data_IF_344118281472
#
_entry.id   IF_344118281472
#
_cell.length_a   1.000
_cell.length_b   1.000
_cell.length_c   1.000
_cell.angle_alpha   90.00
_cell.angle_beta   90.00
_cell.angle_gamma   90.00
#
_symmetry.space_group_name_H-M   'P 1'
#
loop_
_entity.id
_entity.type
_entity.pdbx_description
1 polymer ?
#
# COMPACT_ATOMS: atom_id res chain seq x y z
N UNK A 1 72.71 36.72 -50.02
CA UNK A 1 73.28 35.50 -48.68
C UNK A 1 74.66 35.39 -48.58
N UNK A 2 75.57 35.06 -49.37
CA UNK A 2 77.43 34.82 -49.13
C UNK A 2 77.56 36.36 -47.98
N UNK A 3 77.78 37.65 -48.53
CA UNK A 3 77.65 38.75 -47.97
C UNK A 3 76.79 38.82 -46.63
N UNK A 4 75.55 38.43 -46.68
CA UNK A 4 74.86 38.68 -45.30
C UNK A 4 75.30 37.60 -44.15
N UNK A 5 75.77 36.48 -44.39
CA UNK A 5 76.40 35.70 -43.31
C UNK A 5 77.47 36.08 -42.75
N UNK A 6 78.53 36.53 -43.75
CA UNK A 6 79.78 37.20 -43.32
C UNK A 6 79.38 38.48 -42.58
N UNK A 7 78.64 39.03 -42.98
CA UNK A 7 78.11 40.58 -41.96
C UNK A 7 77.52 40.35 -40.83
N UNK A 8 76.81 38.75 -40.17
CA UNK A 8 76.36 38.36 -39.24
C UNK A 8 77.52 37.83 -38.14
N UNK A 9 78.30 37.04 -39.02
CA UNK A 9 79.88 36.59 -37.86
C UNK A 9 80.48 37.61 -37.82
N UNK A 10 80.27 38.80 -38.25
CA UNK A 10 81.09 40.06 -37.78
C UNK A 10 80.50 40.78 -36.52
N UNK A 11 78.69 40.98 -37.01
CA UNK A 11 77.97 41.64 -35.92
C UNK A 11 78.09 40.61 -34.68
N UNK A 12 78.14 39.73 -35.00
CA UNK A 12 78.25 38.25 -33.47
C UNK A 12 79.55 38.54 -32.57
N UNK A 13 80.71 38.52 -33.92
CA UNK A 13 82.31 39.10 -33.31
C UNK A 13 82.26 40.49 -32.68
N UNK A 14 81.72 41.34 -33.28
CA UNK A 14 81.47 42.74 -32.60
C UNK A 14 80.66 42.75 -31.15
N UNK A 15 79.16 42.23 -30.83
CA UNK A 15 78.97 41.93 -29.90
C UNK A 15 79.58 41.27 -28.57
N UNK A 16 80.04 39.94 -29.27
CA UNK A 16 81.27 39.23 -28.55
C UNK A 16 82.72 39.89 -27.69
N UNK A 17 83.06 41.05 -28.82
CA UNK A 17 84.10 42.10 -28.51
C UNK A 17 85.59 40.79 -28.55
N UNK A 18 85.62 40.53 -30.18
CA UNK A 18 86.12 39.91 -30.68
C UNK A 18 87.20 40.50 -31.14
N UNK A 19 86.51 41.69 -32.26
CA UNK A 19 87.12 42.80 -33.00
C UNK A 19 88.66 43.07 -32.59
N UNK A 20 89.26 43.67 -33.40
CA UNK A 20 90.16 44.42 -33.34
C UNK A 20 90.06 45.87 -33.07
N UNK A 21 90.99 46.87 -31.91
CA UNK A 21 90.50 48.23 -31.97
C UNK A 21 89.96 48.90 -33.32
N UNK A 22 90.90 48.50 -34.91
CA UNK A 22 90.85 48.86 -36.23
C UNK A 22 89.51 48.77 -36.76
N UNK A 23 88.90 47.37 -36.72
CA UNK A 23 88.06 46.91 -36.89
C UNK A 23 86.81 47.36 -36.49
N UNK A 24 86.85 47.00 -35.49
CA UNK A 24 85.67 48.01 -34.56
C UNK A 24 85.41 49.27 -34.80
N UNK A 25 86.29 50.35 -34.96
CA UNK A 25 86.26 51.38 -35.54
C UNK A 25 85.69 51.74 -37.22
N UNK A 26 86.16 50.39 -37.66
CA UNK A 26 85.60 50.47 -39.28
C UNK A 26 83.97 50.10 -38.89
N UNK A 27 83.81 49.07 -38.37
CA UNK A 27 82.25 49.00 -37.81
C UNK A 27 81.54 49.52 -37.32
N UNK A 28 81.44 50.40 -36.50
CA UNK A 28 81.19 51.52 -36.20
C UNK A 28 81.07 52.67 -36.89
N UNK A 29 81.61 52.77 -37.76
CA UNK A 29 81.51 53.93 -39.08
C UNK A 29 80.44 53.32 -39.89
N UNK A 30 80.99 51.93 -40.22
CA UNK A 30 79.39 51.53 -41.41
C UNK A 30 78.20 51.45 -40.59
N UNK A 31 77.85 51.42 -39.50
CA UNK A 31 76.55 51.22 -38.61
C UNK A 31 76.25 52.81 -38.78
N UNK A 32 76.56 53.30 -38.33
CA UNK A 32 76.69 55.15 -38.34
C UNK A 32 76.37 55.35 -40.08
N UNK A 33 76.59 55.17 -40.53
CA UNK A 33 76.37 55.34 -42.01
C UNK A 33 75.48 54.58 -42.88
N UNK A 34 74.68 53.13 -42.46
CA UNK A 34 74.44 52.37 -42.87
C UNK A 34 73.28 52.30 -41.74
N UNK A 35 72.12 51.91 -42.05
CA UNK A 35 70.69 52.02 -40.76
C UNK A 35 70.17 50.94 -41.08
N UNK A 36 70.38 49.94 -41.87
CA UNK A 36 70.15 48.61 -42.58
C UNK A 36 70.79 47.55 -41.39
N UNK A 37 72.49 48.01 -41.44
CA UNK A 37 72.92 47.45 -40.54
C UNK A 37 73.39 47.42 -39.25
N UNK A 38 72.88 48.56 -38.65
CA UNK A 38 72.94 49.20 -37.51
C UNK A 38 71.58 48.45 -36.94
N UNK A 39 70.12 48.67 -37.23
CA UNK A 39 69.60 47.74 -36.83
C UNK A 39 69.74 45.97 -36.96
N UNK A 40 70.56 45.71 -37.60
CA UNK A 40 70.98 44.38 -37.77
C UNK A 40 71.62 43.94 -36.46
N UNK A 41 72.55 45.15 -36.16
CA UNK A 41 73.40 44.76 -34.71
C UNK A 41 72.19 45.08 -33.56
N UNK A 42 71.33 45.83 -33.71
CA UNK A 42 70.56 45.89 -32.26
C UNK A 42 69.50 44.40 -32.32
N UNK A 43 68.97 43.80 -33.67
CA UNK A 43 68.48 42.79 -33.60
C UNK A 43 68.97 41.68 -33.17
N UNK A 44 70.44 41.15 -33.54
CA UNK A 44 71.22 39.81 -33.20
C UNK A 44 71.81 40.35 -31.57
N UNK A 45 72.14 41.61 -31.11
CA UNK A 45 71.70 41.87 -29.51
C UNK A 45 70.79 41.50 -28.63
N UNK A 46 69.69 42.10 -29.04
CA UNK A 46 67.81 41.66 -28.64
C UNK A 46 67.91 39.81 -28.54
N UNK A 47 68.52 39.41 -29.59
CA UNK A 47 68.29 37.71 -29.53
C UNK A 47 69.14 37.06 -28.85
N UNK A 48 70.61 37.26 -28.79
CA UNK A 48 71.12 36.86 -28.10
C UNK A 48 70.92 36.95 -26.69
N UNK A 49 70.83 38.40 -26.08
CA UNK A 49 69.89 38.51 -24.50
C UNK A 49 68.56 37.70 -24.67
N UNK A 50 67.71 37.17 -25.53
CA UNK A 50 66.96 36.22 -25.27
C UNK A 50 66.92 34.59 -25.29
N UNK A 51 68.31 34.21 -25.97
CA UNK A 51 68.61 32.95 -25.81
C UNK A 51 69.44 32.53 -24.42
N UNK A 52 69.71 34.12 -23.88
CA UNK A 52 70.28 33.65 -22.56
C UNK A 52 69.40 33.61 -21.81
N UNK A 53 67.99 34.58 -21.56
CA UNK A 53 67.10 34.16 -20.64
C UNK A 53 66.49 33.19 -21.00
N UNK A 54 65.83 32.61 -21.92
CA UNK A 54 65.53 31.37 -22.16
C UNK A 54 66.44 29.99 -21.66
N UNK A 55 67.92 30.12 -22.01
CA UNK A 55 68.61 29.23 -21.14
C UNK A 55 68.67 29.15 -19.39
N UNK A 56 68.56 30.54 -18.90
CA UNK A 56 68.45 30.31 -17.54
C UNK A 56 66.70 29.75 -17.29
N UNK A 57 66.07 30.40 -17.91
CA UNK A 57 64.43 29.64 -17.24
C UNK A 57 64.67 27.84 -17.89
N UNK A 58 65.32 27.51 -18.38
CA UNK A 58 65.69 25.73 -18.74
C UNK A 58 66.16 25.48 -17.41
N UNK A 59 67.24 26.47 -16.85
CA UNK A 59 68.23 25.63 -16.05
C UNK A 59 67.03 25.46 -14.39
N UNK A 60 66.89 27.00 -14.33
CA UNK A 60 65.63 26.84 -13.05
C UNK A 60 64.72 26.07 -13.32
N UNK A 61 63.75 25.73 -14.43
CA UNK A 61 63.26 24.40 -14.58
C UNK A 61 63.55 23.33 -13.89
N UNK A 62 65.00 22.83 -14.88
CA UNK A 62 65.85 21.66 -14.16
C UNK A 62 66.07 21.34 -12.80
N UNK A 63 66.75 23.00 -12.25
CA UNK A 63 66.34 22.62 -10.95
C UNK A 63 65.39 22.14 -9.71
N UNK A 64 64.47 23.21 -10.21
CA UNK A 64 62.79 22.35 -9.68
C UNK A 64 62.77 21.07 -9.65
N UNK A 65 62.86 20.91 -10.68
CA UNK A 65 62.59 19.12 -11.12
C UNK A 65 63.57 18.03 -10.41
N UNK A 66 64.91 18.84 -10.61
CA UNK A 66 65.70 17.83 -9.55
C UNK A 66 65.29 17.95 -7.96
N UNK A 67 64.63 18.95 -7.54
CA UNK A 67 64.61 19.26 -5.85
C UNK A 67 63.05 18.84 -5.91
N UNK A 68 61.94 18.67 -6.57
CA UNK A 68 61.07 17.79 -6.61
C UNK A 68 61.46 16.22 -6.84
N UNK A 69 62.12 15.88 -7.76
CA UNK A 69 62.70 14.33 -7.43
C UNK A 69 63.30 13.56 -5.94
N UNK A 70 63.89 14.91 -5.53
CA UNK A 70 64.47 14.21 -4.25
C UNK A 70 64.10 14.13 -2.84
N UNK A 71 62.77 15.24 -3.02
CA UNK A 71 61.34 15.02 -2.29
C UNK A 71 60.51 13.84 -2.35
N UNK A 72 60.80 12.87 -1.54
CA UNK A 72 59.96 11.73 -0.94
C UNK A 72 58.69 12.26 -0.89
N UNK A 73 57.60 12.74 -1.15
CA UNK A 73 56.34 13.17 -1.15
C UNK A 73 55.30 12.05 -0.22
N UNK A 74 55.77 10.47 -0.64
CA UNK A 74 55.35 9.24 -0.13
C UNK A 74 55.57 9.04 1.02
N UNK A 75 56.96 9.42 1.36
CA UNK A 75 57.19 9.03 3.15
C UNK A 75 56.49 10.15 3.63
N UNK A 76 56.80 11.52 3.32
CA UNK A 76 56.38 12.38 4.17
C UNK A 76 54.67 12.31 4.13
N UNK A 77 54.00 12.05 3.36
CA UNK A 77 52.56 11.91 3.39
C UNK A 77 52.47 10.63 4.25
N UNK A 78 52.95 9.52 4.49
CA UNK A 78 52.71 8.54 5.54
C UNK A 78 53.10 9.17 6.75
N UNK A 79 53.76 9.29 7.41
CA UNK A 79 54.25 9.72 8.24
C UNK A 79 53.03 11.49 9.00
N UNK A 80 52.98 11.85 8.14
CA UNK A 80 51.55 12.91 8.62
C UNK A 80 50.09 12.39 8.71
N UNK A 81 50.02 11.05 8.11
CA UNK A 81 48.21 10.37 7.88
C UNK A 81 48.00 10.34 9.42
N UNK A 82 46.87 10.46 9.55
CA UNK A 82 45.95 9.72 11.14
C UNK A 82 46.05 8.59 10.78
N UNK A 83 46.59 7.63 11.56
CA UNK A 83 46.57 6.27 11.35
C UNK A 83 44.90 5.99 12.42
N UNK A 84 43.81 5.65 11.45
CA UNK A 84 42.76 5.55 12.08
C UNK A 84 42.78 4.34 12.67
N UNK A 85 42.05 4.28 14.13
CA UNK A 85 42.36 3.42 15.67
C UNK A 85 41.77 1.78 14.95
N UNK A 86 41.94 1.16 15.46
CA UNK A 86 41.39 -0.53 15.14
C UNK A 86 39.83 -0.39 15.29
N UNK A 87 39.21 0.44 15.71
CA UNK A 87 37.70 0.58 15.97
C UNK A 87 37.11 0.73 14.87
N UNK A 88 37.84 1.89 14.21
CA UNK A 88 37.47 2.84 13.00
C UNK A 88 37.88 2.19 11.79
N UNK A 89 39.12 1.15 11.80
CA UNK A 89 38.91 0.30 10.29
C UNK A 89 38.12 -1.13 10.75
N UNK A 90 37.36 -1.39 11.52
CA UNK A 90 36.92 -2.55 12.52
C UNK A 90 35.61 -2.19 11.97
N UNK A 91 34.50 -0.91 12.15
CA UNK A 91 33.75 -0.10 11.70
C UNK A 91 33.63 -0.46 10.02
N UNK A 92 34.62 0.28 9.61
CA UNK A 92 34.92 1.11 8.09
C UNK A 92 34.40 -0.37 7.41
N UNK A 93 35.14 -2.02 7.77
CA UNK A 93 34.95 -2.94 6.82
C UNK A 93 33.95 -3.90 7.49
N UNK A 94 33.19 -3.67 8.68
CA UNK A 94 32.35 -4.24 8.70
C UNK A 94 30.97 -3.73 9.35
N UNK A 95 31.10 -2.61 8.91
CA UNK A 95 29.62 -1.63 8.82
C UNK A 95 28.56 -2.30 8.45
N UNK A 96 28.36 -2.72 7.33
CA UNK A 96 27.05 -3.66 6.66
C UNK A 96 26.59 -4.71 7.39
N UNK A 97 27.72 -5.58 8.20
CA UNK A 97 27.75 -6.59 8.80
C UNK A 97 27.14 -6.20 10.09
N UNK A 98 27.26 -5.27 10.79
CA UNK A 98 27.27 -5.04 12.69
C UNK A 98 26.04 -4.18 11.60
N UNK A 99 25.47 -3.56 11.07
CA UNK A 99 23.80 -3.05 10.65
C UNK A 99 22.87 -3.89 10.59
N UNK A 100 23.62 -4.80 9.62
CA UNK A 100 22.30 -6.25 9.64
C UNK A 100 22.72 -7.21 11.07
N UNK A 101 23.27 -7.29 12.10
CA UNK A 101 23.33 -7.72 13.10
C UNK A 101 22.66 -7.09 13.95
N UNK A 102 22.43 -5.62 13.88
CA UNK A 102 21.73 -5.06 15.19
C UNK A 102 20.46 -5.22 14.79
N UNK A 103 20.07 -5.03 13.49
CA UNK A 103 18.67 -5.02 12.64
C UNK A 103 17.88 -6.30 13.23
N UNK A 104 18.52 -7.38 13.07
CA UNK A 104 18.16 -8.71 13.81
C UNK A 104 18.53 -8.70 15.21
N UNK A 105 18.94 -8.10 16.19
CA UNK A 105 18.50 -8.07 17.36
C UNK A 105 17.74 -7.14 18.04
N UNK A 106 17.42 -5.90 16.93
CA UNK A 106 16.32 -4.87 17.31
C UNK A 106 14.63 -5.82 17.01
N UNK A 107 14.71 -6.69 15.42
CA UNK A 107 13.64 -7.34 15.19
C UNK A 107 13.14 -8.42 16.06
N UNK A 108 14.25 -9.26 16.87
CA UNK A 108 14.07 -10.23 18.03
C UNK A 108 13.91 -10.05 18.99
N UNK A 109 14.20 -8.67 19.63
CA UNK A 109 13.63 -8.34 21.17
C UNK A 109 12.27 -7.65 20.29
N UNK A 110 11.74 -6.79 19.22
CA UNK A 110 10.09 -6.39 19.16
C UNK A 110 9.61 -7.65 19.21
N UNK A 111 10.12 -8.67 18.31
CA UNK A 111 9.38 -9.76 18.26
C UNK A 111 8.80 -10.60 19.72
N UNK A 112 9.80 -10.55 20.57
CA UNK A 112 9.62 -11.36 22.15
C UNK A 112 8.98 -10.56 22.55
N UNK A 113 8.96 -9.26 22.80
CA UNK A 113 8.04 -8.14 23.68
C UNK A 113 6.52 -7.87 23.12
N UNK A 114 6.48 -8.27 22.06
CA UNK A 114 5.28 -8.60 21.08
C UNK A 114 4.77 -10.02 21.52
N UNK A 115 5.60 -11.20 21.20
CA UNK A 115 4.77 -12.21 21.91
C UNK A 115 4.23 -12.17 23.39
N UNK A 116 5.10 -11.99 24.30
CA UNK A 116 5.37 -11.44 25.59
C UNK A 116 3.97 -10.33 26.24
N UNK A 117 3.60 -9.23 25.23
CA UNK A 117 2.56 -8.50 25.84
C UNK A 117 1.37 -8.93 24.84
N UNK A 118 1.35 -9.85 23.86
CA UNK A 118 0.05 -10.47 23.59
C UNK A 118 -0.61 -11.75 24.28
N UNK A 119 0.82 -12.51 24.82
CA UNK A 119 0.09 -13.53 25.84
C UNK A 119 -0.54 -13.17 27.31
N UNK A 120 0.22 -11.58 27.90
CA UNK A 120 -0.64 -11.23 28.62
C UNK A 120 -2.11 -10.41 28.82
N UNK A 121 -2.07 -9.93 27.60
CA UNK A 121 -3.64 -9.27 26.77
C UNK A 121 -4.53 -10.07 26.98
N UNK A 122 -4.00 -11.55 26.04
CA UNK A 122 -5.01 -13.12 25.83
C UNK A 122 -5.23 -13.35 27.16
N UNK A 123 -4.04 -13.83 28.23
CA UNK A 123 -4.46 -14.29 30.03
C UNK A 123 -5.50 -13.10 30.92
N UNK A 124 -5.31 -11.41 30.75
CA UNK A 124 -6.31 -11.07 31.21
C UNK A 124 -7.40 -10.90 30.45
N UNK A 125 -7.12 -11.17 29.04
CA UNK A 125 -9.03 -11.30 28.45
C UNK A 125 -9.71 -12.32 28.58
N UNK A 126 -9.03 -13.34 28.73
CA UNK A 126 -9.57 -15.04 29.13
C UNK A 126 -10.06 -14.48 30.73
N UNK A 127 -9.47 -13.92 31.57
CA UNK A 127 -9.93 -13.79 33.28
C UNK A 127 -10.74 -12.69 33.04
N UNK A 128 -11.12 -11.73 32.12
CA UNK A 128 -12.09 -10.82 31.79
C UNK A 128 -13.30 -11.10 31.62
N UNK A 129 -13.35 -12.11 30.54
CA UNK A 129 -14.56 -12.86 29.29
C UNK A 129 -15.30 -14.01 31.14
N UNK A 130 -14.68 -14.75 31.69
CA UNK A 130 -14.80 -15.48 32.90
C UNK A 130 -15.84 -14.34 33.68
N UNK A 131 -14.93 -13.59 34.02
CA UNK A 131 -16.02 -12.57 35.36
C UNK A 131 -17.06 -11.98 34.32
N UNK A 132 -16.96 -12.18 32.90
CA UNK A 132 -18.44 -11.47 32.05
C UNK A 132 -19.29 -12.53 32.10
N UNK A 133 -19.26 -13.40 31.82
CA UNK A 133 -19.59 -14.58 31.69
C UNK A 133 -20.68 -15.17 32.98
N UNK A 134 -19.46 -14.79 34.24
CA UNK A 134 -19.87 -15.21 35.88
C UNK A 134 -21.09 -14.71 35.97
N UNK A 135 -21.01 -13.32 36.04
CA UNK A 135 -21.77 -12.14 35.60
C UNK A 135 -23.29 -11.80 35.01
N UNK A 136 -22.80 -12.88 34.20
CA UNK A 136 -23.99 -12.46 32.66
C UNK A 136 -25.09 -13.82 33.39
N UNK A 137 -24.30 -14.96 34.03
CA UNK A 137 -25.10 -16.21 34.74
C UNK A 137 -26.02 -15.96 35.64
N UNK A 138 -25.26 -15.14 36.53
CA UNK A 138 -25.57 -14.39 37.60
C UNK A 138 -26.96 -13.21 37.77
N UNK A 139 -26.64 -12.44 36.26
CA UNK A 139 -27.85 -11.51 36.09
C UNK A 139 -29.23 -12.78 35.27
N UNK A 140 -28.88 -13.49 34.41
CA UNK A 140 -29.87 -14.09 34.00
C UNK A 140 -30.21 -15.05 35.09
N UNK A 141 -29.66 -15.71 36.25
CA UNK A 141 -30.23 -16.60 37.64
C UNK A 141 -31.27 -15.32 37.87
N UNK A 142 -30.97 -14.29 38.57
CA UNK A 142 -31.61 -13.06 38.95
C UNK A 142 -33.14 -12.93 38.35
N UNK A 143 -32.65 -12.42 36.98
CA UNK A 143 -33.91 -12.08 35.74
C UNK A 143 -34.84 -12.90 36.21
N UNK A 144 -34.51 -14.31 35.80
CA UNK A 144 -34.99 -15.94 35.78
C UNK A 144 -35.62 -15.98 37.90
N UNK A 145 -35.16 -15.29 38.67
CA UNK A 145 -35.84 -15.35 40.11
C UNK A 145 -36.93 -14.30 40.45
N UNK A 146 -36.84 -13.18 39.76
CA UNK A 146 -37.59 -11.97 39.22
C UNK A 146 -39.06 -12.27 38.51
N UNK A 147 -38.93 -13.04 37.25
CA UNK A 147 -39.88 -13.00 35.76
C UNK A 147 -40.36 -14.54 36.68
N UNK A 148 -39.80 -15.24 37.98
CA UNK A 148 -40.69 -16.62 38.02
C UNK A 148 -41.50 -15.68 39.83
N UNK A 149 -41.21 -14.84 40.02
CA UNK A 149 -42.06 -13.92 40.93
C UNK A 149 -43.10 -12.87 40.53
N UNK A 150 -42.68 -12.52 39.13
CA UNK A 150 -43.89 -11.55 38.58
C UNK A 150 -44.84 -12.07 37.76
N UNK A 151 -45.33 -13.22 38.01
CA UNK A 151 -46.73 -13.82 37.52
C UNK A 151 -47.77 -12.65 37.37
N UNK A 152 -48.20 -12.01 36.46
CA UNK A 152 -49.29 -10.96 35.85
C UNK A 152 -49.34 -12.15 34.53
N UNK A 153 -50.41 -12.68 34.48
CA UNK A 153 -50.97 -13.37 33.13
C UNK A 153 -51.32 -12.86 32.38
N UNK A 154 -50.79 -12.43 30.83
CA UNK A 154 -50.86 -12.28 29.38
C UNK A 154 -50.61 -11.09 28.64
N UNK A 155 -49.11 -11.28 28.41
CA UNK A 155 -48.23 -11.15 26.78
C UNK A 155 -47.14 -11.80 26.83
N UNK A 156 -46.49 -12.96 26.70
CA UNK A 156 -45.02 -13.01 25.93
C UNK A 156 -44.47 -11.53 25.54
N UNK A 157 -43.48 -10.96 26.04
CA UNK A 157 -43.19 -10.21 25.56
C UNK A 157 -41.96 -10.20 24.71
N UNK A 158 -42.11 -10.87 23.27
CA UNK A 158 -41.06 -11.44 22.63
C UNK A 158 -40.04 -10.88 22.95
N UNK A 159 -39.14 -10.95 23.40
CA UNK A 159 -37.65 -10.63 23.56
C UNK A 159 -36.41 -10.66 21.97
N UNK A 160 -36.55 -9.64 21.00
CA UNK A 160 -36.26 -9.70 20.13
C UNK A 160 -34.76 -9.38 20.15
N UNK A 161 -33.83 -10.35 20.06
CA UNK A 161 -32.63 -10.35 19.61
C UNK A 161 -31.97 -10.20 18.38
N UNK A 162 -31.32 -9.34 18.50
CA UNK A 162 -29.92 -9.00 17.32
C UNK A 162 -30.47 -9.18 15.55
N UNK A 163 -30.98 -8.23 15.24
CA UNK A 163 -30.90 -8.28 13.88
C UNK A 163 -30.35 -8.28 12.85
N UNK A 164 -29.84 -9.15 11.66
CA UNK A 164 -29.29 -8.99 10.49
C UNK A 164 -29.82 -8.47 9.40
N UNK A 165 -29.06 -8.51 8.06
CA UNK A 165 -29.75 -8.28 6.82
C UNK A 165 -29.82 -9.69 6.05
N UNK A 166 -30.96 -9.63 4.77
CA UNK A 166 -30.71 -10.56 4.48
C UNK A 166 -31.19 -10.01 2.74
N UNK A 167 -31.11 -10.63 1.43
CA UNK A 167 -32.25 -10.15 0.62
C UNK A 167 -32.29 -11.26 -0.48
N UNK A 168 -33.41 -11.14 -1.05
CA UNK A 168 -34.53 -11.80 -2.14
C UNK A 168 -33.47 -12.50 -3.10
N UNK A 169 -33.24 -13.84 -3.15
CA UNK A 169 -32.39 -14.25 -4.50
C UNK A 169 -33.38 -14.90 -5.61
N UNK A 170 -34.57 -14.78 -5.28
CA UNK A 170 -35.83 -15.61 -6.00
C UNK A 170 -37.04 -14.39 -6.18
N UNK A 171 -38.04 -14.13 -7.12
CA UNK A 171 -38.93 -13.90 -7.04
C UNK A 171 -40.37 -14.63 -6.12
N UNK A 172 -40.09 -15.75 -5.90
CA UNK A 172 -40.71 -16.57 -4.98
C UNK A 172 -40.22 -17.16 -3.64
N UNK A 173 -39.46 -15.85 -2.82
CA UNK A 173 -39.35 -15.84 -1.81
C UNK A 173 -38.09 -16.34 -0.88
N UNK A 174 -36.86 -16.80 -1.58
CA UNK A 174 -35.68 -17.11 -1.47
C UNK A 174 -35.15 -16.16 -0.98
N UNK A 175 -34.55 -16.07 0.52
CA UNK A 175 -33.78 -14.87 0.70
C UNK A 175 -32.27 -15.27 1.04
N UNK A 176 -31.24 -14.62 0.92
CA UNK A 176 -29.94 -15.50 1.26
C UNK A 176 -29.55 -14.37 2.69
N UNK A 177 -28.68 -15.07 3.24
CA UNK A 177 -28.21 -14.40 4.88
C UNK A 177 -26.83 -15.04 5.04
N UNK A 178 -26.46 -14.11 6.25
CA UNK A 178 -25.43 -15.33 6.94
C UNK A 178 -26.10 -16.56 7.83
N UNK A 179 -25.16 -17.57 8.05
CA UNK A 179 -25.37 -18.69 8.98
C UNK A 179 -25.40 -18.27 10.46
N UNK A 180 -24.08 -17.12 10.79
CA UNK A 180 -24.64 -16.78 12.56
C UNK A 180 -25.69 -15.66 12.72
N UNK A 181 -25.95 -14.88 11.72
CA UNK A 181 -27.21 -14.24 11.76
C UNK A 181 -28.33 -15.06 12.42
N UNK A 182 -28.93 -16.16 12.11
CA UNK A 182 -30.02 -16.85 12.54
C UNK A 182 -29.54 -18.00 13.04
N UNK A 183 -28.31 -18.52 13.67
CA UNK A 183 -28.17 -19.39 14.53
C UNK A 183 -28.68 -19.56 16.15
N UNK A 184 -29.13 -20.21 16.31
CA UNK A 184 -29.88 -20.76 17.48
C UNK A 184 -31.34 -19.79 17.61
N UNK A 185 -31.94 -19.78 16.28
CA UNK A 185 -33.42 -19.09 17.03
C UNK A 185 -34.39 -19.90 16.60
N UNK A 186 -35.14 -19.83 17.67
CA UNK A 186 -36.64 -20.92 17.42
C UNK A 186 -37.54 -20.40 16.74
N UNK A 187 -37.40 -19.04 16.02
CA UNK A 187 -38.11 -18.57 14.92
C UNK A 187 -37.66 -17.35 14.54
N UNK A 188 -37.61 -17.68 12.78
CA UNK A 188 -37.20 -16.54 12.02
C UNK A 188 -38.42 -15.72 10.95
N UNK A 189 -37.99 -14.44 10.95
CA UNK A 189 -39.28 -13.66 10.10
C UNK A 189 -38.30 -12.48 9.17
N UNK A 190 -38.78 -12.47 8.44
CA UNK A 190 -38.00 -11.37 7.11
C UNK A 190 -39.04 -10.50 7.40
N UNK A 191 -38.26 -8.58 7.53
CA UNK A 191 -38.80 -7.76 7.80
C UNK A 191 -38.64 -6.86 6.29
N UNK A 192 -39.66 -6.33 5.49
CA UNK A 192 -39.22 -5.64 4.57
C UNK A 192 -39.23 -4.15 4.85
N UNK A 193 -38.99 -3.11 3.70
CA UNK A 193 -38.93 -1.80 4.02
C UNK A 193 -40.15 -0.72 4.23
N UNK A 194 -41.04 -1.46 3.82
CA UNK A 194 -42.92 -1.24 4.92
C UNK A 194 -43.33 -1.68 6.25
N UNK A 195 -42.23 -2.64 6.74
CA UNK A 195 -42.71 -3.09 8.29
C UNK A 195 -43.44 -4.45 8.15
N UNK A 196 -43.45 -5.04 6.84
CA UNK A 196 -44.28 -6.28 6.62
C UNK A 196 -43.27 -7.04 7.30
N UNK A 197 -43.68 -8.12 8.23
CA UNK A 197 -43.08 -8.93 8.89
C UNK A 197 -43.56 -10.63 7.95
N UNK A 198 -42.49 -11.23 7.48
CA UNK A 198 -43.27 -12.62 6.89
C UNK A 198 -41.94 -13.62 7.29
N UNK A 199 -42.64 -14.95 8.36
CA UNK A 199 -42.06 -16.28 9.00
C UNK A 199 -41.83 -16.75 7.32
N UNK A 200 -40.19 -17.20 8.07
CA UNK A 200 -39.36 -18.04 7.43
C UNK A 200 -38.92 -19.18 7.63
N UNK A 201 -37.96 -20.43 6.48
CA UNK A 201 -37.21 -21.26 6.89
C UNK A 201 -36.38 -21.31 6.77
N UNK A 202 -35.17 -21.87 7.37
CA UNK A 202 -33.88 -22.25 7.02
C UNK A 202 -34.57 -23.32 5.54
N UNK A 203 -33.64 -23.56 4.70
CA UNK A 203 -33.65 -24.73 3.12
C UNK A 203 -32.19 -24.89 3.08
N UNK A 204 -31.46 -24.20 3.42
CA UNK A 204 -30.00 -24.17 2.59
C UNK A 204 -29.09 -23.80 4.04
N UNK A 205 -27.99 -24.40 4.34
CA UNK A 205 -27.20 -24.23 5.17
C UNK A 205 -25.81 -24.11 4.87
N UNK A 206 -24.48 -23.39 4.76
CA UNK A 206 -23.08 -23.65 4.76
C UNK A 206 -22.42 -23.62 5.60
N UNK A 207 -22.16 -24.11 6.89
CA UNK A 207 -21.11 -23.20 7.92
C UNK A 207 -20.03 -23.14 7.44
N UNK A 208 -19.61 -23.73 6.47
CA UNK A 208 -18.10 -23.50 5.78
C UNK A 208 -17.98 -22.29 5.91
N UNK A 209 -18.58 -21.34 5.03
CA UNK A 209 -18.78 -20.36 4.25
C UNK A 209 -19.77 -19.33 4.88
N UNK A 210 -20.10 -19.51 6.35
CA UNK A 210 -21.04 -18.55 6.85
C UNK A 210 -22.65 -18.26 5.73
N UNK A 211 -23.17 -19.36 4.88
CA UNK A 211 -24.21 -18.83 4.18
C UNK A 211 -25.79 -19.46 4.65
N UNK A 212 -26.47 -19.03 4.87
CA UNK A 212 -27.95 -19.44 5.00
C UNK A 212 -28.88 -19.16 4.00
N UNK A 213 -29.46 -19.90 3.66
CA UNK A 213 -31.02 -19.85 2.50
C UNK A 213 -32.29 -20.19 3.11
N UNK A 214 -32.92 -19.03 3.30
CA UNK A 214 -34.46 -18.84 3.74
C UNK A 214 -35.64 -19.25 2.74
N UNK A 215 -36.85 -19.45 3.16
CA UNK A 215 -37.77 -19.80 2.46
C UNK A 215 -38.69 -19.00 3.06
N UNK A 216 -39.69 -17.95 2.39
CA UNK A 216 -41.05 -17.33 2.96
C UNK A 216 -41.77 -18.44 2.95
N UNK A 217 -41.90 -18.73 3.77
CA UNK A 217 -43.32 -19.43 4.53
C UNK A 217 -44.57 -19.11 4.18
N UNK A 218 -44.80 -17.82 4.44
CA UNK A 218 -46.03 -16.93 5.12
C UNK A 218 -47.29 -16.65 3.70
N UNK A 219 -48.45 -16.83 4.04
CA UNK A 219 -49.06 -17.26 2.56
C UNK A 219 -49.34 -15.64 2.42
N UNK A 220 -49.28 -14.79 3.01
CA UNK A 220 -49.48 -12.98 2.49
C UNK A 220 -48.21 -12.68 1.78
N UNK A 221 -47.13 -13.28 1.52
CA UNK A 221 -46.11 -12.64 0.47
C UNK A 221 -46.34 -12.96 -0.69
N UNK A 222 -46.86 -11.74 -1.12
CA UNK A 222 -46.98 -11.97 -3.04
C UNK A 222 -45.26 -11.76 -3.41
N UNK A 223 -45.64 -12.53 -4.53
CA UNK A 223 -44.17 -12.90 -5.19
C UNK A 223 -43.44 -11.51 -6.00
N UNK A 224 -42.49 -11.44 -5.64
CA UNK A 224 -41.56 -9.83 -6.16
C UNK A 224 -41.84 -9.80 -7.64
N UNK A 225 -41.63 -9.44 -8.49
CA UNK A 225 -41.72 -8.55 -9.76
C UNK A 225 -40.22 -9.34 -10.30
N UNK A 226 -39.30 -8.86 -10.52
CA UNK A 226 -37.80 -9.17 -10.58
C UNK A 226 -36.67 -9.14 -10.10
N UNK A 227 -36.08 -10.00 -9.80
CA UNK A 227 -34.75 -9.58 -9.36
C UNK A 227 -33.54 -8.43 -10.01
N UNK A 228 -33.08 -7.08 -9.63
CA UNK A 228 -32.91 -6.16 -10.08
C UNK A 228 -31.18 -6.06 -10.55
N UNK A 229 -30.82 -6.96 -9.56
CA UNK A 229 -29.49 -7.48 -10.14
C UNK A 229 -28.87 -8.96 -10.38
N UNK A 230 -27.43 -8.80 -10.73
CA UNK A 230 -26.97 -10.38 -11.45
C UNK A 230 -25.80 -10.71 -10.26
N UNK A 231 -25.33 -11.79 -10.76
CA UNK A 231 -24.26 -12.26 -9.77
C UNK A 231 -23.33 -12.07 -10.52
N UNK A 232 -21.77 -11.43 -10.29
CA UNK A 232 -20.65 -11.47 -10.81
C UNK A 232 -20.06 -13.16 -10.53
N UNK A 233 -19.53 -13.29 -12.31
CA UNK A 233 -18.73 -14.77 -12.00
C UNK A 233 -17.26 -13.99 -11.93
N UNK A 234 -17.01 -13.27 -12.16
CA UNK A 234 -15.84 -12.93 -11.62
C UNK A 234 -15.33 -12.81 -10.72
N UNK A 235 -14.41 -12.62 -9.95
CA UNK A 235 -13.71 -12.32 -8.28
C UNK A 235 -13.54 -10.44 -9.36
N UNK A 236 -13.88 -9.68 -8.11
CA UNK A 236 -13.54 -8.03 -7.88
C UNK A 236 -12.33 -8.12 -7.62
N UNK A 237 -11.61 -7.00 -8.64
CA UNK A 237 -10.30 -6.26 -8.29
C UNK A 237 -10.13 -5.74 -7.04
N UNK A 238 -8.86 -5.53 -6.49
CA UNK A 238 -8.79 -4.07 -5.76
C UNK A 238 -8.60 -3.12 -6.11
N UNK A 239 -9.86 -2.02 -5.53
CA UNK A 239 -10.07 -0.39 -5.92
C UNK A 239 -11.03 -0.56 -6.75
N UNK A 240 -11.93 -2.06 -7.00
CA UNK A 240 -13.20 -2.21 -7.24
C UNK A 240 -14.51 -0.97 -6.49
N UNK A 241 -14.65 -0.52 -6.91
CA UNK A 241 -16.01 0.28 -6.34
C UNK A 241 -17.33 -0.31 -5.98
N UNK A 242 -17.39 -0.72 -4.46
CA UNK A 242 -18.96 -1.31 -4.12
C UNK A 242 -19.60 -0.73 -3.18
N UNK A 243 -21.24 -1.01 -3.26
CA UNK A 243 -21.79 -0.42 -1.89
C UNK A 243 -22.39 -1.76 -1.66
N UNK A 244 -23.28 -1.48 -0.09
CA UNK A 244 -24.17 -2.02 0.10
C UNK A 244 -25.52 -1.77 1.18
N UNK A 245 -26.67 -2.50 0.93
CA UNK A 245 -27.39 -1.97 2.00
C UNK A 245 -28.08 -2.53 3.01
N UNK A 246 -28.23 -2.22 4.09
CA UNK A 246 -28.41 -3.18 5.15
C UNK A 246 -29.09 -2.56 6.20
N UNK A 247 -29.35 -3.39 7.53
CA UNK A 247 -30.47 -2.87 8.61
C UNK A 247 -29.49 -2.73 9.88
N UNK A 248 -28.89 -2.15 10.02
CA UNK A 248 -27.90 -2.10 11.53
C UNK A 248 -29.08 -1.21 12.61
N UNK A 249 -30.10 -0.96 12.18
CA UNK A 249 -31.27 -0.28 13.16
C UNK A 249 -32.47 -0.50 11.94
N UNK A 250 -33.39 -0.02 12.66
CA UNK A 250 -34.67 -0.24 12.14
C UNK A 250 -35.40 0.34 10.79
N UNK A 251 -33.51 0.78 10.02
CA UNK A 251 -34.21 1.89 8.64
C UNK A 251 -33.15 0.96 7.96
N UNK A 252 -32.16 1.18 6.66
CA UNK A 252 -32.12 0.49 5.75
C UNK A 252 -30.79 1.62 5.56
N UNK A 253 -29.56 1.34 5.69
CA UNK A 253 -28.41 2.19 6.11
C UNK A 253 -27.56 2.04 4.75
N UNK A 254 -27.09 2.83 3.55
CA UNK A 254 -26.08 2.48 2.72
C UNK A 254 -24.33 2.52 3.13
N UNK A 255 -24.12 1.85 2.58
CA UNK A 255 -22.81 1.75 3.44
C UNK A 255 -22.01 1.57 1.93
N UNK A 256 -20.95 3.15 1.58
CA UNK A 256 -20.34 2.75 0.45
C UNK A 256 -18.45 2.86 0.56
N UNK A 257 -17.76 2.03 -0.92
CA UNK A 257 -16.63 1.86 -0.23
C UNK A 257 -15.64 1.18 -1.71
N UNK A 258 -14.94 0.61 -1.08
CA UNK A 258 -14.13 -0.30 -2.40
C UNK A 258 -13.63 -1.65 -1.54
N UNK A 259 -13.34 -2.58 -2.86
CA UNK A 259 -12.17 -3.98 -2.42
C UNK A 259 -11.03 -3.49 -2.16
N UNK A 260 -10.73 -3.82 -0.80
CA UNK A 260 -9.37 -3.48 -0.42
C UNK A 260 -7.73 -4.87 -0.30
N UNK A 261 -9.06 -5.51 -0.47
CA UNK A 261 -7.69 -6.97 -0.47
C UNK A 261 -9.25 -8.18 -1.08
N UNK A 262 -8.18 -8.88 -2.03
CA UNK A 262 -8.57 -10.20 -2.55
C UNK A 262 -9.15 -11.28 -1.17
N UNK A 263 -8.43 -11.18 -0.93
CA UNK A 263 -8.52 -12.26 0.19
C UNK A 263 -9.03 -11.36 2.23
N UNK A 264 -9.49 -12.29 2.79
CA UNK A 264 -10.23 -12.20 3.69
C UNK A 264 -9.31 -12.07 4.78
N UNK A 265 -9.61 -12.66 6.00
CA UNK A 265 -8.88 -12.85 7.57
C UNK A 265 -8.20 -13.25 7.10
N UNK A 266 -6.50 -13.55 7.46
CA UNK A 266 -5.64 -14.16 7.45
C UNK A 266 -5.67 -14.65 6.56
N UNK A 267 -5.88 -14.59 5.25
CA UNK A 267 -5.55 -15.13 3.64
C UNK A 267 -6.83 -16.10 3.61
N UNK A 268 -8.33 -15.61 4.02
CA UNK A 268 -8.69 -16.23 3.43
C UNK A 268 -9.37 -15.99 1.85
N UNK A 269 -9.13 -16.87 1.61
CA UNK A 269 -9.56 -17.30 0.02
C UNK A 269 -10.80 -16.94 -0.57
N UNK A 270 -11.65 -17.52 0.65
CA UNK A 270 -13.51 -16.91 0.36
C UNK A 270 -13.77 -15.98 0.26
N UNK A 271 -12.92 -15.15 1.10
CA UNK A 271 -13.79 -13.24 1.38
C UNK A 271 -12.89 -12.21 0.78
N UNK A 272 -13.50 -11.42 0.07
CA UNK A 272 -12.84 -10.27 0.29
C UNK A 272 -12.87 -9.33 1.37
N UNK A 273 -12.31 -8.54 1.48
CA UNK A 273 -11.28 -7.30 2.62
C UNK A 273 -12.39 -6.31 1.44
N UNK A 274 -13.18 -5.53 2.50
CA UNK A 274 -13.88 -4.41 2.34
C UNK A 274 -13.49 -3.34 3.43
N UNK A 275 -13.48 -2.10 2.27
CA UNK A 275 -13.37 -0.69 2.78
C UNK A 275 -14.35 -0.01 2.86
N UNK A 276 -15.14 -0.52 3.62
CA UNK A 276 -17.18 0.11 3.76
C UNK A 276 -17.50 -0.23 5.46
N UNK A 277 -18.18 1.32 5.72
CA UNK A 277 -18.65 1.65 6.85
C UNK A 277 -19.41 0.41 6.90
N UNK A 278 -19.32 -0.56 8.05
CA UNK A 278 -20.28 -1.65 8.53
C UNK A 278 -20.45 -1.50 10.21
N UNK A 279 -21.70 -1.64 10.11
CA UNK A 279 -21.62 -1.58 11.88
C UNK A 279 -22.85 -3.13 11.84
N UNK A 280 -23.09 -3.82 13.07
CA UNK A 280 -23.63 -4.61 13.71
C UNK A 280 -24.88 -4.60 12.73
N UNK A 281 -26.01 -5.60 12.17
CA UNK A 281 -26.84 -5.74 11.67
C UNK A 281 -26.50 -5.73 9.97
N UNK A 282 -25.52 -5.26 9.43
CA UNK A 282 -25.17 -5.37 7.77
C UNK A 282 -24.73 -6.51 7.76
N UNK A 283 -25.01 -7.59 8.51
CA UNK A 283 -24.27 -9.11 8.18
C UNK A 283 -25.47 -9.67 7.90
N UNK A 284 -25.02 -10.02 6.37
CA UNK A 284 -25.93 -11.42 5.31
C UNK A 284 -26.59 -10.07 3.82
N UNK A 285 -25.83 -9.12 4.36
CA UNK A 285 -26.40 -7.14 3.08
C UNK A 285 -26.00 -7.86 1.95
N UNK A 286 -26.76 -7.17 0.94
CA UNK A 286 -26.03 -7.28 -0.38
C UNK A 286 -24.51 -6.81 -0.54
N UNK A 287 -23.57 -7.29 -0.90
CA UNK A 287 -22.10 -6.20 -1.53
C UNK A 287 -22.28 -6.10 -2.69
N UNK A 288 -22.43 -4.91 -3.46
CA UNK A 288 -22.71 -5.09 -4.76
C UNK A 288 -21.48 -4.00 -6.09
N UNK A 289 -21.02 -4.47 -7.35
CA UNK A 289 -20.37 -3.53 -7.77
C UNK A 289 -21.14 -2.08 -8.01
N UNK A 290 -20.54 -1.02 -8.76
CA UNK A 290 -20.91 0.17 -9.44
C UNK A 290 -21.89 -0.19 -10.77
N UNK A 291 -22.02 -1.06 -11.22
CA UNK A 291 -22.80 -1.94 -12.25
C UNK A 291 -23.99 -2.41 -11.29
N UNK A 292 -24.17 -2.94 -10.18
CA UNK A 292 -25.14 -3.29 -9.60
C UNK A 292 -25.16 -4.66 -9.65
N UNK A 293 -23.96 -5.35 -9.77
CA UNK A 293 -23.61 -6.67 -9.72
C UNK A 293 -23.48 -7.25 -8.47
N UNK A 294 -23.91 -8.07 -7.62
CA UNK A 294 -23.89 -8.74 -6.83
C UNK A 294 -22.67 -9.74 -6.73
N UNK A 295 -21.41 -9.04 -6.15
CA UNK A 295 -20.49 -9.58 -5.72
C UNK A 295 -19.84 -10.16 -4.46
N UNK A 296 -20.58 -9.74 -3.55
CA UNK A 296 -20.40 -10.95 -2.34
C UNK A 296 -21.81 -10.71 -1.15
N UNK A 297 -22.02 -11.12 -0.20
CA UNK A 297 -22.64 -11.16 0.82
C UNK A 297 -21.15 -10.26 1.81
N UNK A 298 -22.06 -9.51 2.58
CA UNK A 298 -21.32 -8.47 3.93
C UNK A 298 -21.53 -9.77 5.00
N UNK A 299 -19.98 -10.04 5.56
CA UNK A 299 -20.24 -11.06 6.83
C UNK A 299 -19.93 -10.09 8.27
N UNK A 300 -19.54 -9.01 8.00
CA UNK A 300 -19.49 -7.91 9.34
C UNK A 300 -18.11 -7.91 9.73
N UNK A 301 -17.39 -7.37 10.68
CA UNK A 301 -16.23 -6.74 11.20
C UNK A 301 -16.07 -8.28 12.35
N UNK A 302 -14.34 -8.73 11.86
CA UNK A 302 -14.40 -9.60 13.36
C UNK A 302 -13.83 -8.88 14.38
N UNK A 303 -14.40 -8.49 15.23
CA UNK A 303 -13.92 -8.05 16.34
C UNK A 303 -12.40 -7.21 17.20
N UNK A 304 -11.71 -7.91 16.17
CA UNK A 304 -10.23 -7.35 16.14
C UNK A 304 -9.40 -6.30 15.10
N UNK A 305 -10.23 -6.17 14.16
CA UNK A 305 -9.65 -5.51 13.02
C UNK A 305 -10.05 -4.28 12.98
N UNK A 306 -9.92 -2.72 13.13
CA UNK A 306 -10.33 -1.38 13.19
C UNK A 306 -10.65 -0.89 11.58
N UNK A 307 -11.33 -0.75 10.69
CA UNK A 307 -11.10 0.09 9.67
C UNK A 307 -11.26 -1.47 8.15
N UNK A 308 -11.32 -2.42 8.24
CA UNK A 308 -11.69 -3.25 7.34
C UNK A 308 -13.32 -4.14 8.06
N UNK A 309 -13.65 -4.45 6.94
CA UNK A 309 -15.15 -5.31 7.14
C UNK A 309 -14.84 -6.04 5.72
N UNK A 310 -15.46 -7.71 5.94
CA UNK A 310 -14.84 -8.37 5.16
C UNK A 310 -16.64 -9.15 4.64
N UNK A 311 -16.89 -9.56 3.21
CA UNK A 311 -17.76 -10.14 2.57
C UNK A 311 -16.95 -11.57 1.77
N UNK A 312 -17.64 -12.44 2.28
CA UNK A 312 -17.92 -14.00 0.60
C UNK A 312 -18.24 -13.74 -0.26
N UNK A 313 -17.23 -14.25 -1.45
CA UNK A 313 -17.16 -13.99 -2.58
C UNK A 313 -18.62 -14.43 -3.25
N UNK A 314 -18.98 -14.09 -4.64
CA UNK A 314 -20.36 -14.16 -5.09
C UNK A 314 -20.15 -15.42 -5.62
N UNK A 315 -18.90 -16.40 -5.80
CA UNK A 315 -18.44 -17.61 -6.12
C UNK A 315 -19.28 -18.79 -5.32
N UNK A 316 -19.59 -18.38 -3.82
CA UNK A 316 -20.22 -19.63 -2.71
C UNK A 316 -21.80 -18.80 -2.94
N UNK A 317 -21.57 -17.92 -3.01
CA UNK A 317 -22.83 -17.41 -3.37
C UNK A 317 -23.62 -18.67 -4.55
N UNK A 318 -23.41 -18.36 -5.46
CA UNK A 318 -23.27 -19.69 -6.64
C UNK A 318 -23.56 -20.91 -6.68
N UNK A 319 -22.39 -21.13 -5.61
CA UNK A 319 -22.26 -23.04 -5.02
C UNK A 319 -23.71 -23.19 -3.93
N UNK A 320 -23.65 -22.62 -2.94
CA UNK A 320 -24.91 -22.32 -2.27
C UNK A 320 -26.08 -22.57 -3.06
N UNK A 321 -26.20 -22.03 -4.20
CA UNK A 321 -27.85 -21.25 -5.08
C UNK A 321 -28.08 -23.00 -5.84
N UNK A 322 -26.93 -24.14 -6.62
CA UNK A 322 -26.66 -24.93 -6.86
C UNK A 322 -27.15 -26.18 -5.90
N UNK A 323 -26.83 -26.10 -4.62
CA UNK A 323 -27.25 -27.00 -3.77
C UNK A 323 -28.97 -27.12 -3.46
N UNK A 324 -29.67 -25.89 -4.23
CA UNK A 324 -31.39 -25.90 -3.71
C UNK A 324 -31.90 -26.58 -4.79
N UNK A 325 -32.73 -27.39 -4.89
CA UNK A 325 -33.01 -27.81 -6.37
C UNK A 325 -33.63 -26.94 -7.43
N UNK A 326 -33.55 -27.23 -8.31
CA UNK A 326 -33.10 -25.61 -9.39
C UNK A 326 -34.47 -25.54 -9.80
N UNK A 327 -35.56 -26.27 -9.67
CA UNK A 327 -37.25 -26.19 -9.94
C UNK A 327 -37.56 -25.29 -8.79
N UNK A 328 -37.19 -25.56 -7.59
CA UNK A 328 -37.50 -25.00 -6.37
C UNK A 328 -37.50 -23.24 -6.67
N UNK A 329 -36.60 -22.79 -7.20
CA UNK A 329 -36.07 -21.63 -7.46
C UNK A 329 -37.06 -20.35 -8.41
N UNK A 330 -38.24 -21.14 -9.36
CA UNK A 330 -38.92 -20.44 -10.31
C UNK A 330 -38.17 -20.19 -11.78
N UNK A 331 -39.08 -19.78 -12.27
CA UNK A 331 -38.86 -19.13 -13.95
C UNK A 331 -38.17 -18.02 -13.67
N UNK A 332 -38.19 -16.85 -12.67
CA UNK A 332 -37.26 -15.40 -12.43
C UNK A 332 -36.21 -15.99 -11.92
N UNK A 333 -35.44 -16.87 -12.02
CA UNK A 333 -33.56 -17.08 -11.63
C UNK A 333 -32.81 -15.89 -11.68
N UNK A 334 -32.03 -15.56 -10.44
CA UNK A 334 -31.14 -14.71 -10.58
C UNK A 334 -30.51 -15.48 -12.39
N UNK A 335 -30.52 -14.40 -13.23
CA UNK A 335 -30.00 -14.81 -14.15
C UNK A 335 -28.42 -14.52 -14.44
N UNK A 336 -27.55 -15.78 -14.46
CA UNK A 336 -26.28 -15.46 -14.31
C UNK A 336 -25.53 -14.48 -15.76
N UNK A 337 -26.36 -14.19 -16.77
CA UNK A 337 -26.16 -13.64 -18.16
C UNK A 337 -26.94 -12.66 -18.60
N UNK A 338 -27.76 -11.84 -17.77
CA UNK A 338 -28.36 -10.86 -18.24
C UNK A 338 -27.91 -10.07 -17.46
N UNK A 339 -27.54 -8.53 -18.32
CA UNK A 339 -26.91 -6.98 -17.70
C UNK A 339 -28.23 -6.83 -16.54
N UNK A 340 -27.48 -6.51 -14.98
CA UNK A 340 -28.13 -6.17 -14.38
C UNK A 340 -29.30 -4.66 -14.71
N UNK A 341 -30.34 -4.44 -13.93
CA UNK A 341 -31.12 -3.81 -13.97
C UNK A 341 -30.87 -2.42 -13.01
N UNK A 342 -29.49 -2.36 -12.84
CA UNK A 342 -29.60 -1.23 -11.60
C UNK A 342 -27.74 -0.70 -12.70
N UNK A 343 -28.05 -1.73 -13.73
CA UNK A 343 -26.03 -0.79 -14.60
C UNK A 343 -26.91 0.49 -14.93
N UNK A 344 -26.06 1.26 -14.74
CA UNK A 344 -26.25 2.81 -16.04
C UNK A 344 -26.81 3.65 -15.19
N UNK A 345 -27.88 3.66 -13.88
CA UNK A 345 -28.41 4.07 -13.13
C UNK A 345 -27.95 4.77 -12.03
N UNK A 346 -28.20 5.90 -11.58
CA UNK A 346 -27.06 7.19 -10.87
C UNK A 346 -27.92 6.04 -9.46
N UNK A 347 -26.74 6.02 -8.36
CA UNK A 347 -27.01 5.32 -6.82
C UNK A 347 -28.59 5.64 -6.30
N UNK A 348 -28.66 6.69 -6.08
CA UNK A 348 -30.30 7.01 -5.60
C UNK A 348 -31.45 6.02 -6.25
N UNK A 349 -31.10 5.91 -7.52
CA UNK A 349 -32.22 4.80 -7.93
C UNK A 349 -31.66 3.65 -8.00
N UNK A 350 -30.66 3.34 -7.95
CA UNK A 350 -30.17 1.94 -7.83
C UNK A 350 -30.51 1.07 -6.26
N UNK A 351 -30.78 2.40 -4.93
CA UNK A 351 -30.95 1.99 -4.05
C UNK A 351 -32.55 1.82 -3.71
N UNK A 352 -33.03 2.67 -4.65
CA UNK A 352 -34.85 2.88 -4.63
C UNK A 352 -35.28 1.76 -5.07
N UNK A 353 -34.07 0.90 -6.35
CA UNK A 353 -35.36 -0.68 -7.13
C UNK A 353 -34.36 -1.51 -6.11
N UNK A 354 -33.66 -1.46 -4.89
CA UNK A 354 -32.64 -2.55 -4.34
C UNK A 354 -33.56 -2.83 -2.72
N UNK A 355 -34.11 -1.73 -2.67
CA UNK A 355 -34.73 -1.75 -0.94
C UNK A 355 -35.73 -2.76 -0.57
N UNK A 356 -36.01 -2.48 -2.20
CA UNK A 356 -37.60 -3.74 -2.19
C UNK A 356 -36.94 -5.30 -2.03
N UNK A 357 -36.25 -5.39 -1.75
CA UNK A 357 -35.31 -7.05 -2.17
C UNK A 357 -34.37 -7.28 -1.10
N UNK A 358 -34.46 -6.15 -0.01
CA UNK A 358 -33.36 -6.26 1.19
C UNK A 358 -34.29 -6.05 2.34
N UNK A 359 -34.49 -7.09 3.23
CA UNK A 359 -35.11 -7.40 4.26
C UNK A 359 -34.08 -7.39 5.62
N UNK A 360 -34.63 -6.93 6.61
CA UNK A 360 -34.11 -6.77 8.03
C UNK A 360 -34.43 -8.79 8.29
N UNK A 361 -33.66 -8.99 9.17
CA UNK A 361 -33.81 -10.32 9.83
C UNK A 361 -34.19 -10.59 11.26
N UNK A 362 -35.54 -11.09 11.07
CA UNK A 362 -35.81 -11.01 13.09
C UNK A 362 -35.67 -12.41 13.53
N UNK A 363 -34.82 -12.37 14.40
CA UNK A 363 -34.91 -14.13 15.35
C UNK A 363 -35.70 -13.93 16.66
N UNK A 364 -35.60 -14.78 17.16
CA UNK A 364 -36.49 -15.32 17.86
C UNK A 364 -35.85 -16.44 18.58
N UNK A 365 -36.01 -16.24 20.18
CA UNK A 365 -35.32 -16.97 21.10
C UNK A 365 -36.03 -17.55 22.15
#
# INVERSE_FOLDING_TARGET
MRNDLELDAIIEDYLLGKLNPQETLAFEQLRISDPAVDHKVVSHKFFLESMDMFAEQIRLKAQLNHIHGEIDVESIASSLRPHPSRVVQLWRKHKSAIAVAASFLVLSLVSVYSIQHNTKQKEQLVLLSNQVNKAIKTQNSLIRKINNNATIPGKPAIQNSFGGTGFAISTNGYILTNLHVINGADSLYVQNNKGESFKVKSIYTDPQNDIAILKISDKNFSHLSSIPYTIKKNTSSIGETVYTLGYPKDDAVLGEGYVSSKNGFVGDTTQYQVSIPVNPGNSGGPLLDSNGNLVGIISGKPDQTEGAAFAIKSKYILEAMRAIPQDSLGNNRLSSNKKSMLSGLKRTKQIEKLQDYVFMIKVYN
#
